data_IF_802582172512
#
_entry.id   IF_802582172512
#
_cell.length_a   1.000
_cell.length_b   1.000
_cell.length_c   1.000
_cell.angle_alpha   90.00
_cell.angle_beta   90.00
_cell.angle_gamma   90.00
#
_symmetry.space_group_name_H-M   'P 1'
#
loop_
_entity.id
_entity.type
_entity.pdbx_description
1 polymer ?
#
# COMPACT_ATOMS: atom_id res chain seq x y z
N UNK A 1 18.00 9.17 4.94
CA UNK A 1 18.08 11.26 4.35
C UNK A 1 19.26 11.40 5.11
N UNK A 2 20.22 12.07 4.60
CA UNK A 2 21.44 12.70 5.26
C UNK A 2 20.89 14.26 4.86
N UNK A 3 21.21 15.06 6.08
CA UNK A 3 21.41 16.25 6.34
C UNK A 3 22.59 17.02 7.30
N UNK A 4 21.86 18.57 7.49
CA UNK A 4 22.75 19.60 8.30
C UNK A 4 22.94 17.99 10.06
N UNK A 5 24.32 18.13 10.15
CA UNK A 5 24.19 17.74 11.66
C UNK A 5 24.54 16.20 11.60
N UNK A 6 24.23 15.60 10.41
CA UNK A 6 24.44 14.05 10.82
C UNK A 6 26.00 13.69 10.26
N UNK A 7 26.58 12.49 10.99
CA UNK A 7 27.85 11.97 10.66
C UNK A 7 27.40 10.54 10.03
N UNK A 8 28.83 10.58 8.98
CA UNK A 8 28.96 9.32 8.45
C UNK A 8 30.43 8.77 8.66
N UNK A 9 30.89 8.04 9.69
CA UNK A 9 32.36 7.59 9.71
C UNK A 9 32.70 8.88 10.66
N UNK A 10 33.78 9.38 9.98
CA UNK A 10 34.53 10.74 10.99
C UNK A 10 34.18 12.12 10.61
N UNK A 11 33.34 12.06 9.16
CA UNK A 11 33.23 12.83 8.79
C UNK A 11 31.73 13.80 9.41
N UNK A 12 31.20 14.98 8.97
CA UNK A 12 30.31 15.24 9.57
C UNK A 12 29.77 16.01 8.35
N UNK A 13 28.18 16.42 8.44
CA UNK A 13 28.03 17.46 7.00
C UNK A 13 27.91 18.82 8.12
N UNK A 14 28.54 20.08 7.60
CA UNK A 14 28.25 21.31 8.30
C UNK A 14 27.06 22.21 7.31
N UNK A 15 26.34 23.15 7.83
CA UNK A 15 26.01 24.25 7.20
C UNK A 15 26.84 25.14 6.84
N UNK A 16 27.60 24.82 5.22
CA UNK A 16 28.08 26.43 4.69
C UNK A 16 27.45 27.30 4.02
N UNK A 17 26.10 27.69 4.82
CA UNK A 17 25.30 28.87 4.36
C UNK A 17 23.69 28.59 4.86
N UNK A 18 23.51 29.38 5.59
CA UNK A 18 22.09 29.63 6.51
C UNK A 18 21.52 30.58 5.39
N UNK A 19 20.86 30.29 4.94
CA UNK A 19 19.83 30.94 4.51
C UNK A 19 18.21 30.61 4.15
N UNK A 20 16.87 31.07 4.51
CA UNK A 20 15.62 30.65 4.84
C UNK A 20 15.31 29.94 3.26
N UNK A 21 14.77 28.65 3.46
CA UNK A 21 14.13 28.05 2.43
C UNK A 21 13.28 28.97 1.30
N UNK A 22 14.07 28.58 0.26
CA UNK A 22 13.01 29.75 -0.80
C UNK A 22 11.47 29.19 -0.75
N UNK A 23 10.69 29.92 -0.94
CA UNK A 23 9.08 29.87 -1.25
C UNK A 23 9.05 28.29 -2.63
N UNK A 24 8.28 27.45 -3.09
CA UNK A 24 8.19 26.23 -3.13
C UNK A 24 7.40 26.73 -4.77
N UNK A 25 7.77 26.66 -6.40
CA UNK A 25 7.69 27.46 -7.00
C UNK A 25 6.18 26.39 -6.80
N UNK A 26 4.93 27.48 -7.39
CA UNK A 26 3.96 27.09 -7.72
C UNK A 26 3.65 25.78 -8.45
N UNK A 27 4.02 26.03 -9.82
CA UNK A 27 3.95 24.57 -10.29
C UNK A 27 4.49 23.14 -9.77
N UNK A 28 5.49 23.46 -9.00
CA UNK A 28 6.04 22.77 -8.32
C UNK A 28 5.37 22.12 -7.12
N UNK A 29 4.67 22.89 -6.23
CA UNK A 29 3.42 22.99 -5.18
C UNK A 29 2.23 21.55 -5.90
N UNK A 30 1.89 22.61 -7.00
CA UNK A 30 0.99 21.54 -7.96
C UNK A 30 0.78 20.08 -8.67
N UNK A 31 2.36 20.20 -9.10
CA UNK A 31 2.59 18.99 -9.07
C UNK A 31 2.88 17.45 -8.08
N UNK A 32 3.18 18.34 -6.49
CA UNK A 32 3.42 17.98 -5.66
C UNK A 32 1.66 17.69 -4.78
N UNK A 33 1.10 18.33 -5.13
CA UNK A 33 -0.84 17.85 -4.99
C UNK A 33 -1.09 16.82 -5.12
N UNK A 34 -1.27 16.05 -4.45
CA UNK A 34 -1.49 14.79 -4.58
C UNK A 34 -3.26 14.89 -4.54
N UNK A 35 -3.75 14.38 -5.49
CA UNK A 35 -5.71 14.32 -5.63
C UNK A 35 -6.20 13.25 -4.64
N UNK A 36 -7.68 13.74 -4.03
CA UNK A 36 -7.68 13.40 -2.71
C UNK A 36 -7.89 11.92 -3.04
N UNK A 37 -7.67 11.35 -2.47
CA UNK A 37 -7.78 9.15 -2.23
C UNK A 37 -9.47 8.99 -2.41
N UNK A 38 -10.16 8.02 -3.48
CA UNK A 38 -11.12 8.32 -3.16
C UNK A 38 -11.71 7.37 -2.36
N UNK A 39 -12.85 7.62 -2.10
CA UNK A 39 -13.59 7.38 -1.14
C UNK A 39 -13.44 5.85 -0.65
N UNK A 40 -13.19 5.07 0.32
CA UNK A 40 -13.37 3.39 0.73
C UNK A 40 -14.88 2.73 0.21
N UNK A 41 -14.56 1.84 -0.71
CA UNK A 41 -16.08 1.11 -0.87
C UNK A 41 -16.33 0.78 0.53
N UNK A 42 -18.10 1.25 0.51
CA UNK A 42 -18.72 0.44 1.02
C UNK A 42 -18.70 -1.15 1.51
N UNK A 43 -18.93 -1.73 2.70
CA UNK A 43 -18.56 -3.33 2.61
C UNK A 43 -19.69 -3.95 2.08
N UNK A 44 -20.69 -3.30 1.63
CA UNK A 44 -22.23 -3.77 1.20
C UNK A 44 -21.73 -4.51 -0.24
N UNK A 45 -20.98 -3.04 -0.81
CA UNK A 45 -20.84 -3.05 -2.24
C UNK A 45 -19.60 -3.41 -2.85
N UNK A 46 -18.81 -4.36 -1.57
CA UNK A 46 -17.73 -5.33 -1.70
C UNK A 46 -18.48 -6.71 -2.18
N UNK A 47 -19.15 -7.14 -0.74
CA UNK A 47 -19.96 -8.25 -0.69
C UNK A 47 -19.97 -8.72 -2.09
N UNK A 48 -21.27 -7.70 -2.88
CA UNK A 48 -22.11 -7.46 -3.84
C UNK A 48 -21.48 -8.02 -5.05
N UNK A 49 -20.35 -7.53 -5.36
CA UNK A 49 -19.65 -7.68 -6.16
C UNK A 49 -18.54 -9.56 -6.18
N UNK A 50 -18.67 -10.03 -5.38
CA UNK A 50 -17.97 -11.00 -4.98
C UNK A 50 -19.19 -12.08 -5.29
N UNK A 51 -19.72 -12.84 -6.16
CA UNK A 51 -20.18 -13.30 -6.46
C UNK A 51 -20.23 -15.09 -6.22
N UNK A 52 -19.37 -15.11 -6.29
CA UNK A 52 -18.28 -16.53 -5.59
C UNK A 52 -17.64 -16.74 -4.69
N UNK A 53 -17.56 -15.96 -3.76
CA UNK A 53 -16.76 -15.73 -2.55
C UNK A 53 -17.31 -16.68 -1.58
N UNK A 54 -16.89 -17.42 -1.07
CA UNK A 54 -17.33 -17.70 0.29
C UNK A 54 -17.52 -16.65 1.30
N UNK A 55 -18.46 -17.20 2.57
CA UNK A 55 -18.08 -16.40 4.12
C UNK A 55 -17.02 -16.19 4.65
N UNK A 56 -15.89 -16.86 3.94
CA UNK A 56 -14.56 -17.50 5.04
C UNK A 56 -13.82 -16.34 4.22
N UNK A 57 -13.80 -16.10 2.75
CA UNK A 57 -12.82 -15.18 1.61
C UNK A 57 -13.54 -13.92 1.63
N UNK A 58 -14.60 -13.44 2.11
CA UNK A 58 -15.20 -12.27 1.94
C UNK A 58 -14.80 -11.92 3.58
N UNK A 59 -14.76 -12.20 4.56
CA UNK A 59 -14.34 -11.39 6.20
C UNK A 59 -12.79 -11.60 6.03
N UNK A 60 -11.98 -12.77 4.97
CA UNK A 60 -10.72 -12.52 5.38
C UNK A 60 -10.17 -10.81 4.41
N UNK A 61 -10.81 -11.11 3.35
CA UNK A 61 -10.50 -9.68 2.36
C UNK A 61 -10.86 -8.71 3.65
N UNK A 62 -12.26 -8.69 4.26
CA UNK A 62 -11.96 -7.27 4.60
C UNK A 62 -11.06 -7.11 6.01
N UNK A 63 -11.45 -8.47 6.79
CA UNK A 63 -9.30 -7.87 7.62
C UNK A 63 -8.43 -7.24 6.92
N UNK A 64 -8.04 -7.65 5.96
CA UNK A 64 -7.18 -7.03 5.47
C UNK A 64 -6.98 -5.87 5.11
N UNK A 65 -8.09 -4.96 4.50
CA UNK A 65 -8.26 -3.87 4.19
C UNK A 65 -8.40 -3.15 5.34
N UNK A 66 -8.97 -3.68 5.88
CA UNK A 66 -9.46 -3.25 7.92
C UNK A 66 -7.58 -2.76 8.41
N UNK A 67 -6.81 -3.58 8.34
CA UNK A 67 -5.19 -3.18 8.44
C UNK A 67 -4.45 -2.34 7.80
N UNK A 68 -4.84 -2.50 6.68
CA UNK A 68 -3.93 -1.44 5.38
C UNK A 68 -4.89 0.14 5.61
N UNK A 69 -6.57 0.22 6.18
CA UNK A 69 -6.75 1.69 6.03
C UNK A 69 -6.39 2.08 7.50
N UNK A 70 -6.06 1.24 8.44
CA UNK A 70 -5.55 1.44 10.17
C UNK A 70 -3.99 1.43 10.44
N UNK A 71 -2.98 1.09 8.92
CA UNK A 71 -1.89 1.40 8.93
C UNK A 71 -1.26 3.01 9.60
N UNK A 72 -0.47 2.91 9.99
CA UNK A 72 0.29 4.36 11.02
C UNK A 72 1.24 4.82 9.41
N UNK A 73 1.35 6.10 8.75
CA UNK A 73 2.50 6.46 8.58
C UNK A 73 4.20 5.78 8.67
N UNK A 74 4.42 5.65 7.49
CA UNK A 74 5.84 4.91 7.42
C UNK A 74 5.36 3.10 7.64
N UNK A 75 4.73 2.39 7.75
CA UNK A 75 4.04 1.23 8.02
C UNK A 75 3.10 1.02 6.53
N UNK A 76 2.15 2.24 6.05
CA UNK A 76 1.34 1.58 4.92
C UNK A 76 1.76 1.08 4.04
N UNK A 77 3.10 0.99 3.15
CA UNK A 77 3.11 0.27 1.94
C UNK A 77 3.57 -1.19 2.47
N UNK A 78 4.16 -1.45 4.10
CA UNK A 78 4.29 -2.97 4.34
C UNK A 78 3.14 -3.49 4.54
N UNK A 79 2.38 -2.90 5.06
CA UNK A 79 0.75 -3.18 5.40
C UNK A 79 -0.17 -3.95 3.88
N UNK A 80 -0.20 -3.20 3.00
CA UNK A 80 -0.45 -3.38 1.70
C UNK A 80 0.35 -4.84 1.24
N UNK A 81 1.55 -4.84 1.47
CA UNK A 81 2.26 -6.16 1.01
C UNK A 81 2.23 -7.18 1.82
N UNK A 82 1.50 -7.37 3.02
CA UNK A 82 1.26 -8.51 3.48
C UNK A 82 -0.46 -8.71 3.74
N UNK A 83 -1.05 -7.68 3.51
CA UNK A 83 -2.17 -7.65 2.72
C UNK A 83 -2.49 -8.87 1.53
N UNK A 84 -1.74 -8.40 0.98
CA UNK A 84 -1.44 -8.78 -0.99
C UNK A 84 -1.09 -10.84 -0.47
N UNK A 85 0.00 -10.41 0.59
CA UNK A 85 0.85 -12.16 0.81
C UNK A 85 0.09 -12.63 1.58
N UNK A 86 -1.15 -12.03 2.08
CA UNK A 86 -2.00 -13.05 2.98
C UNK A 86 -2.77 -13.51 1.79
N UNK A 87 -3.70 -12.45 1.28
CA UNK A 87 -4.84 -12.82 -0.15
C UNK A 87 -4.14 -13.78 -1.00
N UNK A 88 -2.83 -13.96 -1.63
CA UNK A 88 -2.62 -15.08 -2.51
C UNK A 88 -2.88 -16.36 -2.56
N UNK A 89 -3.18 -16.74 -0.78
CA UNK A 89 -4.15 -18.12 -0.90
C UNK A 89 -5.00 -18.46 -1.66
N UNK A 90 -5.85 -17.04 -0.57
CA UNK A 90 -7.58 -17.36 -1.30
C UNK A 90 -7.90 -17.21 -2.77
N UNK A 91 -7.13 -16.58 -3.65
CA UNK A 91 -6.77 -16.39 -5.34
C UNK A 91 -6.55 -17.88 -5.72
N UNK A 92 -5.41 -18.51 -5.28
CA UNK A 92 -4.98 -20.11 -5.83
C UNK A 92 -6.30 -21.24 -5.51
N UNK A 93 -7.34 -20.89 -4.50
CA UNK A 93 -8.68 -21.90 -3.97
C UNK A 93 -9.63 -20.88 -5.02
N UNK A 94 -9.69 -20.16 -5.78
CA UNK A 94 -10.60 -19.30 -6.78
C UNK A 94 -11.48 -19.27 -5.46
N UNK A 95 -11.19 -18.91 -4.47
CA UNK A 95 -11.73 -18.07 -3.64
C UNK A 95 -12.57 -16.85 -3.52
N UNK A 96 -11.44 -16.05 -4.09
CA UNK A 96 -11.62 -14.84 -4.64
C UNK A 96 -10.30 -14.55 -6.10
N UNK A 97 -10.99 -13.92 -6.95
CA UNK A 97 -10.13 -13.29 -8.03
C UNK A 97 -8.66 -12.39 -7.85
N UNK A 98 -7.76 -12.46 -8.66
CA UNK A 98 -6.35 -11.38 -8.66
C UNK A 98 -7.28 -10.17 -8.83
N UNK A 99 -7.70 -10.02 -9.49
CA UNK A 99 -8.22 -8.46 -9.91
C UNK A 99 -9.19 -7.83 -8.73
N UNK A 100 -9.93 -8.52 -8.31
CA UNK A 100 -10.67 -7.96 -6.68
C UNK A 100 -9.87 -7.64 -5.92
N UNK A 101 -9.26 -8.83 -5.71
CA UNK A 101 -7.73 -8.57 -5.11
C UNK A 101 -6.72 -6.93 -4.88
N UNK A 102 -6.34 -7.19 -6.09
CA UNK A 102 -5.91 -5.70 -6.34
C UNK A 102 -6.59 -4.58 -6.42
N UNK A 103 -7.80 -4.53 -6.62
CA UNK A 103 -8.82 -3.59 -7.41
C UNK A 103 -9.05 -2.95 -5.56
N UNK A 104 -9.27 -3.81 -4.95
CA UNK A 104 -9.57 -3.43 -3.12
C UNK A 104 -8.48 -2.66 -2.63
N UNK A 105 -7.34 -3.54 -2.46
CA UNK A 105 -5.76 -3.25 -1.76
C UNK A 105 -5.11 -1.81 -2.47
N UNK A 106 -5.73 -1.47 -3.71
CA UNK A 106 -5.46 -0.48 -4.81
C UNK A 106 -5.93 1.27 -4.17
N UNK A 107 -7.71 0.58 -4.07
CA UNK A 107 -8.45 1.55 -3.22
C UNK A 107 -8.19 1.60 -1.95
N UNK A 108 -7.73 0.70 -0.69
CA UNK A 108 -7.38 0.72 0.33
C UNK A 108 -5.92 1.18 0.92
N UNK A 109 -5.31 0.98 -0.07
CA UNK A 109 -3.84 1.67 0.02
C UNK A 109 -3.52 3.06 -0.39
N UNK A 110 -4.54 3.63 -1.38
CA UNK A 110 -4.79 4.94 -1.60
C UNK A 110 -5.14 6.18 -0.93
N UNK A 111 -6.92 5.40 -0.09
CA UNK A 111 -7.09 5.40 0.77
C UNK A 111 -6.40 6.07 2.37
N UNK A 112 -4.97 5.27 2.28
CA UNK A 112 -4.61 5.02 3.37
C UNK A 112 -3.58 5.97 3.17
N UNK A 113 -3.02 7.19 2.01
CA UNK A 113 -2.34 8.29 1.52
C UNK A 113 -0.95 7.35 0.83
N UNK A 114 -1.02 5.97 0.44
CA UNK A 114 -0.20 6.03 -0.88
C UNK A 114 -0.41 6.20 -2.41
N UNK A 115 0.82 6.15 -2.98
CA UNK A 115 0.69 6.68 -4.35
C UNK A 115 0.06 5.37 -4.75
N UNK A 116 -0.77 5.21 -6.59
CA UNK A 116 -1.10 4.07 -7.19
C UNK A 116 0.50 3.17 -7.51
N UNK A 117 1.27 4.21 -7.49
CA UNK A 117 2.84 3.36 -7.92
C UNK A 117 3.36 2.53 -6.68
N UNK A 118 2.92 3.05 -5.65
CA UNK A 118 3.51 1.90 -4.10
C UNK A 118 2.52 0.78 -3.74
N UNK A 119 1.28 1.38 -4.54
CA UNK A 119 0.48 0.06 -3.92
C UNK A 119 0.51 -0.80 -5.05
N UNK A 120 0.53 -0.55 -6.42
CA UNK A 120 0.88 -1.74 -7.56
C UNK A 120 1.84 -2.68 -7.24
N UNK A 121 3.46 -1.88 -6.62
CA UNK A 121 4.71 -2.59 -6.27
C UNK A 121 4.05 -3.41 -5.11
N UNK A 122 3.81 -2.83 -4.26
CA UNK A 122 3.33 -3.90 -3.13
C UNK A 122 2.80 -4.63 -3.31
N UNK A 123 1.27 -4.69 -3.77
CA UNK A 123 0.58 -5.90 -4.09
C UNK A 123 1.14 -6.77 -5.37
N UNK A 124 2.04 -6.49 -6.35
CA UNK A 124 2.20 -7.33 -6.71
C UNK A 124 3.30 -7.88 -6.12
N UNK A 125 4.36 -7.35 -5.48
CA UNK A 125 5.72 -8.50 -4.60
C UNK A 125 4.94 -9.19 -3.76
N UNK A 126 4.09 -9.23 -2.52
CA UNK A 126 2.92 -9.66 -1.83
C UNK A 126 2.37 -11.10 -2.93
N UNK A 127 1.78 -10.50 -3.35
CA UNK A 127 1.02 -11.73 -4.37
C UNK A 127 1.91 -12.68 -4.85
N UNK A 128 3.10 -12.02 -5.65
CA UNK A 128 4.13 -13.57 -5.92
C UNK A 128 4.69 -13.78 -4.83
N UNK A 129 5.37 -13.58 -3.86
CA UNK A 129 5.62 -13.67 -2.46
C UNK A 129 4.73 -14.73 -1.91
N UNK A 130 3.34 -14.62 -1.74
CA UNK A 130 2.47 -15.31 -1.55
C UNK A 130 2.29 -16.48 -1.79
N UNK A 131 2.28 -16.84 -3.50
CA UNK A 131 1.82 -17.69 -4.40
C UNK A 131 3.41 -18.79 -4.03
N UNK A 132 4.29 -18.09 -4.20
CA UNK A 132 5.31 -19.06 -3.92
C UNK A 132 6.09 -19.83 -3.05
N UNK A 133 5.64 -18.98 -1.68
CA UNK A 133 5.77 -19.97 -0.84
C UNK A 133 5.05 -21.42 -0.43
N UNK A 134 3.94 -21.27 -0.78
CA UNK A 134 3.09 -22.82 -0.71
C UNK A 134 2.98 -23.74 -1.52
N UNK A 135 4.22 -23.00 -3.20
CA UNK A 135 4.22 -24.06 -4.43
C UNK A 135 5.58 -24.80 -3.81
N UNK A 136 6.35 -24.36 -2.79
CA UNK A 136 7.77 -24.71 -2.13
C UNK A 136 7.06 -25.73 -1.21
N UNK A 137 6.13 -25.79 -0.33
CA UNK A 137 5.65 -26.64 0.81
C UNK A 137 4.74 -27.58 0.51
N UNK A 138 4.46 -27.46 -0.99
CA UNK A 138 3.35 -28.82 -1.39
C UNK A 138 4.72 -30.30 -2.16
#
# INVERSE_FOLDING_TARGET
>A
MVGAGSLIGTGGYEVIHEAPAAPLPAWLGDLLTTPPAPAPMPLSELSARMRNATAYSTTALRGELEKVLSAREGGRNRSVYFAAYALARLIRTEDLTEATVTSELMSAGQSAGLSASECRTAIRSGLVRGGAREASAA
#
